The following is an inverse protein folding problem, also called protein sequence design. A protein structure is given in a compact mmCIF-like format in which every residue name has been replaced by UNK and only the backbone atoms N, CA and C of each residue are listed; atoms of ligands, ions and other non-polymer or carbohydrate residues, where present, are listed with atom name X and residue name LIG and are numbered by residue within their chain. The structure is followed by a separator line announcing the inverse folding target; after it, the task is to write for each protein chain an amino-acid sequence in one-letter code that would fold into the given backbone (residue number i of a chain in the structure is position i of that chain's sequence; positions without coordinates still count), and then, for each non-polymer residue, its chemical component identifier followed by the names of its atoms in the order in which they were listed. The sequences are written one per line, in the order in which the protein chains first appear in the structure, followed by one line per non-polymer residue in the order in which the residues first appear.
data_IF_688020471267
#
_entry.id   IF_688020471267
#
_cell.length_a   1.000
_cell.length_b   1.000
_cell.length_c   1.000
_cell.angle_alpha   90.00
_cell.angle_beta   90.00
_cell.angle_gamma   90.00
#
_symmetry.space_group_name_H-M   'P 1'
#
loop_
_entity.id
_entity.type
_entity.pdbx_description
1 polymer ?
#
# COMPACT_ATOMS: atom_id res chain seq x y z
N UNK A 1 31.23 30.57 7.00
CA UNK A 1 30.57 30.03 5.60
C UNK A 1 30.32 28.51 5.24
N UNK A 2 30.13 27.77 5.92
CA UNK A 2 30.03 26.26 6.01
C UNK A 2 28.62 25.85 6.85
N UNK A 3 27.49 25.53 6.35
CA UNK A 3 26.42 24.64 7.11
C UNK A 3 25.43 24.67 6.12
N UNK A 4 25.60 23.85 4.97
CA UNK A 4 24.31 23.67 3.89
C UNK A 4 24.73 22.04 3.43
N UNK A 5 25.15 21.34 3.79
CA UNK A 5 25.63 20.26 2.80
C UNK A 5 25.65 18.76 4.51
N UNK A 6 24.80 19.02 5.26
CA UNK A 6 24.44 17.71 6.12
C UNK A 6 23.32 16.22 6.00
N UNK A 7 22.56 17.29 5.01
CA UNK A 7 21.25 16.67 4.94
C UNK A 7 21.25 15.89 3.91
N UNK A 8 21.49 16.01 2.89
CA UNK A 8 21.86 15.46 1.78
C UNK A 8 22.84 14.02 1.65
N UNK A 9 24.06 14.12 2.73
CA UNK A 9 24.48 12.91 3.13
C UNK A 9 24.35 11.87 3.98
N UNK A 10 23.30 12.04 4.60
CA UNK A 10 22.56 11.42 5.50
C UNK A 10 21.56 10.67 4.99
N UNK A 11 20.80 10.95 3.68
CA UNK A 11 20.22 10.01 3.23
C UNK A 11 20.56 8.96 2.07
N UNK A 12 22.06 9.16 1.65
CA UNK A 12 22.41 8.15 1.09
C UNK A 12 22.86 6.71 1.86
N UNK A 13 23.16 7.25 3.33
CA UNK A 13 23.75 6.23 3.62
C UNK A 13 22.37 4.94 4.64
N UNK A 14 21.59 5.93 4.44
CA UNK A 14 20.46 5.21 5.22
C UNK A 14 19.49 4.12 3.99
N UNK A 15 19.89 4.88 2.97
CA UNK A 15 18.58 4.01 1.78
C UNK A 15 18.98 2.68 1.16
N UNK A 16 20.24 2.52 1.57
CA UNK A 16 20.89 1.17 0.99
C UNK A 16 20.55 -0.36 1.75
N UNK A 17 20.28 0.18 3.37
CA UNK A 17 20.24 -1.04 4.90
C UNK A 17 18.70 -0.80 4.95
N UNK A 18 17.80 -0.12 4.68
CA UNK A 18 16.47 -0.50 5.44
C UNK A 18 15.26 -0.82 4.36
N UNK A 19 15.99 -0.64 2.95
CA UNK A 19 15.12 -1.79 2.25
C UNK A 19 14.72 -2.51 1.69
N UNK A 20 15.81 -3.55 2.27
CA UNK A 20 16.47 -5.02 2.30
C UNK A 20 15.28 -5.40 3.62
N UNK A 21 15.55 -4.84 4.56
CA UNK A 21 15.02 -5.14 5.92
C UNK A 21 13.28 -4.64 6.12
N UNK A 22 12.59 -3.94 5.49
CA UNK A 22 10.87 -3.56 5.18
C UNK A 22 10.31 -4.64 4.05
N UNK A 23 11.34 -5.07 3.03
CA UNK A 23 11.21 -5.92 2.27
C UNK A 23 10.96 -7.72 2.63
N UNK A 24 12.01 -7.69 3.56
CA UNK A 24 12.40 -9.06 4.51
C UNK A 24 11.04 -9.22 5.36
N UNK A 25 10.96 -8.11 5.92
CA UNK A 25 9.49 -7.88 7.26
C UNK A 25 8.47 -8.59 6.62
N UNK A 26 7.85 -7.71 5.47
CA UNK A 26 6.70 -8.18 4.54
C UNK A 26 6.88 -9.68 4.51
N UNK A 27 7.79 -10.42 3.55
CA UNK A 27 7.91 -11.65 3.17
C UNK A 27 7.91 -12.15 4.21
N UNK A 28 8.76 -12.28 5.31
CA UNK A 28 8.30 -13.50 6.28
C UNK A 28 6.87 -13.11 7.85
N UNK A 29 5.99 -12.48 7.45
CA UNK A 29 4.99 -11.88 7.83
C UNK A 29 3.87 -12.88 7.29
N UNK A 30 4.14 -12.85 5.71
CA UNK A 30 3.15 -13.32 4.62
C UNK A 30 3.55 -14.91 3.89
N UNK A 31 4.72 -15.36 4.20
CA UNK A 31 5.09 -16.34 4.31
C UNK A 31 6.61 -16.98 4.50
N UNK A 32 6.80 -17.92 5.00
CA UNK A 32 7.58 -18.51 5.70
C UNK A 32 8.98 -19.40 4.50
N UNK A 33 8.25 -18.86 3.22
CA UNK A 33 9.44 -19.40 2.40
C UNK A 33 10.05 -17.93 1.59
N UNK A 34 11.29 -19.00 1.27
CA UNK A 34 12.51 -17.74 0.98
C UNK A 34 12.00 -17.32 -0.46
N UNK A 35 11.09 -17.89 -1.21
CA UNK A 35 10.40 -17.82 -2.59
C UNK A 35 9.73 -15.72 -2.73
N UNK A 36 8.69 -16.04 -1.66
CA UNK A 36 8.39 -14.84 -1.66
C UNK A 36 9.13 -13.41 -1.59
N UNK A 37 10.37 -13.42 -0.37
CA UNK A 37 11.03 -12.59 -0.26
C UNK A 37 12.16 -12.19 -1.80
N UNK A 38 12.56 -13.15 -2.71
CA UNK A 38 13.17 -12.96 -3.57
C UNK A 38 11.98 -12.63 -4.89
N UNK A 39 10.74 -12.67 -4.85
CA UNK A 39 10.27 -11.98 -5.81
C UNK A 39 9.80 -10.34 -5.48
N UNK A 40 10.03 -10.03 -4.40
CA UNK A 40 9.83 -8.65 -3.63
C UNK A 40 10.94 -7.92 -4.33
N UNK A 41 12.68 -8.89 -4.00
CA UNK A 41 13.66 -8.47 -4.65
C UNK A 41 13.76 -8.51 -6.42
N UNK A 42 13.19 -9.35 -6.62
CA UNK A 42 13.45 -9.31 -8.72
C UNK A 42 12.66 -8.38 -9.04
N UNK A 43 11.12 -7.79 -8.57
CA UNK A 43 11.02 -7.01 -9.24
C UNK A 43 11.08 -5.22 -9.17
N UNK A 44 11.83 -5.05 -8.12
CA UNK A 44 12.57 -3.96 -7.74
C UNK A 44 13.73 -3.55 -9.21
N UNK A 45 14.17 -5.07 -9.48
CA UNK A 45 15.66 -4.61 -10.12
C UNK A 45 15.04 -4.72 -12.05
N UNK A 46 13.72 -4.53 -12.33
CA UNK A 46 13.22 -4.69 -13.78
C UNK A 46 12.85 -3.60 -14.07
N UNK A 47 12.49 -2.45 -13.40
CA UNK A 47 11.81 -1.56 -13.86
C UNK A 47 12.39 0.00 -13.24
N UNK A 48 13.95 -0.21 -13.23
CA UNK A 48 14.69 1.09 -13.40
C UNK A 48 14.19 2.15 -11.91
N UNK A 49 14.54 1.67 -10.81
CA UNK A 49 13.92 2.58 -9.87
C UNK A 49 14.54 3.70 -9.16
N UNK A 50 14.13 4.42 -8.61
CA UNK A 50 14.49 6.04 -8.04
C UNK A 50 15.65 6.03 -7.37
N UNK A 51 16.76 7.07 -8.01
CA UNK A 51 18.16 7.16 -7.18
C UNK A 51 17.73 7.31 -5.61
N UNK A 52 18.51 7.09 -4.39
CA UNK A 52 18.01 7.32 -2.97
C UNK A 52 17.78 8.90 -2.55
N UNK A 53 18.28 9.64 -3.40
CA UNK A 53 18.02 11.32 -3.13
C UNK A 53 16.86 11.75 -3.75
N UNK A 54 16.32 10.73 -5.11
CA UNK A 54 14.87 11.19 -5.58
C UNK A 54 13.44 10.74 -5.02
N UNK A 55 13.77 9.51 -3.90
CA UNK A 55 12.77 8.84 -3.37
C UNK A 55 11.79 9.94 -2.17
N UNK A 56 12.65 11.02 -1.92
CA UNK A 56 11.64 11.82 -0.80
C UNK A 56 10.91 12.78 -1.58
N UNK A 57 11.66 13.09 -2.25
CA UNK A 57 10.53 14.32 -3.55
C UNK A 57 9.53 13.91 -4.27
N UNK A 58 9.80 12.52 -4.66
CA UNK A 58 9.24 11.76 -5.25
C UNK A 58 7.83 11.29 -4.76
N UNK A 59 8.24 10.54 -3.71
CA UNK A 59 6.50 10.35 -2.76
C UNK A 59 5.84 11.83 -2.04
N UNK A 60 6.55 12.95 -2.06
CA UNK A 60 6.28 14.09 -1.61
C UNK A 60 4.94 14.28 -2.85
N UNK A 61 5.87 14.41 -3.68
CA UNK A 61 4.54 14.41 -5.15
C UNK A 61 3.20 13.60 -4.77
N UNK A 62 3.61 12.47 -5.04
CA UNK A 62 2.91 11.24 -5.21
C UNK A 62 1.93 11.60 -3.75
N UNK A 63 1.83 11.88 -2.53
CA UNK A 63 1.41 11.87 -1.45
C UNK A 63 0.28 13.24 -1.88
N UNK A 64 1.14 14.29 -2.08
CA UNK A 64 -0.17 15.63 -2.26
C UNK A 64 -0.55 15.40 -3.40
N UNK A 65 -0.68 14.38 -4.49
CA UNK A 65 -1.54 14.14 -5.50
C UNK A 65 -2.64 13.25 -5.10
N UNK A 66 -2.29 12.48 -4.27
CA UNK A 66 -3.28 11.28 -3.31
C UNK A 66 -4.21 12.46 -2.73
N UNK A 67 -3.71 13.16 -1.42
CA UNK A 67 -4.26 14.19 -0.67
C UNK A 67 -5.49 14.92 -1.49
N UNK A 68 -4.88 15.64 -2.84
CA UNK A 68 -5.85 16.20 -3.86
C UNK A 68 -7.16 15.30 -4.46
N UNK A 69 -6.53 14.38 -4.97
CA UNK A 69 -7.47 13.32 -5.31
C UNK A 69 -8.67 12.93 -4.40
N UNK A 70 -8.17 12.95 -3.10
CA UNK A 70 -9.57 12.65 -2.05
C UNK A 70 -9.65 13.57 -1.30
N UNK A 71 -9.29 14.99 -1.77
CA UNK A 71 -9.61 15.97 -0.87
C UNK A 71 -11.69 16.46 -0.47
N UNK A 72 -12.19 15.42 -1.81
CA UNK A 72 -13.69 15.84 -1.59
C UNK A 72 -13.98 15.23 -1.06
N UNK A 73 -13.84 13.97 -0.70
CA UNK A 73 -13.77 12.22 -0.45
C UNK A 73 -13.72 11.76 0.88
N UNK A 74 -14.12 11.92 2.04
CA UNK A 74 -13.56 11.69 3.11
C UNK A 74 -13.66 10.43 3.16
N UNK A 75 -13.76 9.54 2.12
CA UNK A 75 -13.45 8.51 2.23
C UNK A 75 -12.50 7.45 3.10
N UNK A 76 -11.46 8.12 2.48
CA UNK A 76 -10.03 7.97 2.76
C UNK A 76 -9.02 8.49 3.96
N UNK A 77 -8.27 7.97 4.90
CA UNK A 77 -7.18 8.86 5.75
C UNK A 77 -5.66 8.34 4.87
N UNK A 78 -4.74 9.46 4.21
CA UNK A 78 -4.00 9.27 3.92
C UNK A 78 -2.83 9.56 4.49
N UNK A 79 -1.67 8.74 5.23
CA UNK A 79 -0.59 8.61 5.75
C UNK A 79 0.64 8.31 5.31
N UNK A 80 1.72 8.71 6.31
CA UNK A 80 3.53 8.85 5.38
C UNK A 80 4.16 8.29 6.75
N UNK A 81 4.70 7.05 6.67
CA UNK A 81 5.86 7.02 7.59
C UNK A 81 7.16 6.67 6.59
N UNK A 82 7.93 7.52 6.82
CA UNK A 82 8.88 7.77 5.71
C UNK A 82 8.83 8.21 4.54
N UNK A 83 9.07 6.88 3.50
CA UNK A 83 8.75 6.89 2.22
C UNK A 83 7.90 5.88 1.85
N UNK A 84 6.84 5.27 2.94
CA UNK A 84 6.01 4.64 2.14
C UNK A 84 4.30 5.21 2.62
N UNK A 85 3.78 5.22 1.47
CA UNK A 85 2.40 6.10 1.76
C UNK A 85 1.40 4.70 2.18
N UNK A 86 0.42 5.20 3.00
CA UNK A 86 -0.96 4.39 2.67
C UNK A 86 -2.32 5.15 3.16
N UNK A 87 -2.88 4.73 2.32
CA UNK A 87 -4.40 5.18 1.83
C UNK A 87 -5.27 3.94 2.73
N UNK A 88 -6.20 4.89 3.98
CA UNK A 88 -6.65 3.64 4.27
C UNK A 88 -7.89 3.73 4.46
N UNK A 89 -8.88 3.03 3.92
CA UNK A 89 -10.29 3.39 3.59
C UNK A 89 -10.97 1.84 4.61
N UNK A 90 -12.51 2.66 5.41
CA UNK A 90 -13.20 1.86 5.86
C UNK A 90 -14.24 0.80 5.23
N UNK A 91 -14.26 -0.41 5.53
CA UNK A 91 -14.00 -1.56 4.92
C UNK A 91 -16.16 -1.08 4.49
N UNK A 92 -17.00 -0.38 4.78
CA UNK A 92 -18.16 -0.10 4.56
C UNK A 92 -18.39 1.05 3.95
N UNK A 93 -17.15 1.89 3.66
CA UNK A 93 -17.35 2.56 2.35
C UNK A 93 -16.99 2.06 0.71
N UNK A 94 -16.40 0.76 0.61
CA UNK A 94 -16.06 0.12 -0.59
C UNK A 94 -16.94 -0.73 -0.64
N UNK A 95 -17.37 -2.01 0.42
CA UNK A 95 -18.71 -3.09 0.49
C UNK A 95 -19.53 -2.96 1.41
N UNK A 96 -20.23 -3.56 0.65
CA UNK A 96 -21.42 -3.97 1.38
C UNK A 96 -21.05 -4.71 2.90
N UNK A 97 -22.34 -5.00 3.35
CA UNK A 97 -21.77 -5.79 5.07
C UNK A 97 -21.64 -7.52 4.48
N UNK A 98 -21.09 -8.15 4.82
CA UNK A 98 -20.34 -9.40 4.39
C UNK A 98 -20.59 -9.59 3.01
N UNK A 99 -19.84 -8.48 2.50
CA UNK A 99 -19.38 -8.55 0.75
C UNK A 99 -18.00 -8.44 0.51
N UNK A 100 -17.54 -8.62 -0.70
CA UNK A 100 -16.33 -8.63 -1.14
C UNK A 100 -16.53 -7.82 -2.75
N UNK A 101 -17.67 -7.50 -2.85
CA UNK A 101 -18.27 -6.67 -4.13
C UNK A 101 -17.90 -5.35 -4.08
N UNK A 102 -17.15 -4.73 -4.47
CA UNK A 102 -17.27 -3.04 -4.33
C UNK A 102 -18.64 -2.40 -4.74
N UNK A 103 -18.64 -1.15 -4.22
CA UNK A 103 -20.21 -0.97 -4.20
C UNK A 103 -20.03 0.19 -5.41
N UNK A 104 -20.66 1.27 -6.28
CA UNK A 104 -20.20 2.19 -6.93
C UNK A 104 -19.52 2.94 -6.66
N UNK A 105 -19.55 4.02 -5.06
CA UNK A 105 -18.95 4.69 -5.05
C UNK A 105 -17.95 4.19 -4.33
N UNK A 106 -17.23 2.95 -3.62
CA UNK A 106 -16.33 2.47 -3.38
C UNK A 106 -15.25 2.02 -4.26
N UNK A 107 -15.73 2.01 -5.70
CA UNK A 107 -15.00 1.97 -6.96
C UNK A 107 -15.36 3.21 -7.60
N UNK A 108 -15.30 4.49 -7.26
CA UNK A 108 -15.21 5.36 -7.77
C UNK A 108 -14.02 6.12 -6.68
N UNK A 109 -13.81 5.76 -5.46
CA UNK A 109 -12.50 6.17 -4.83
C UNK A 109 -11.60 5.30 -4.93
N UNK A 110 -11.61 3.88 -5.54
CA UNK A 110 -10.36 3.13 -5.86
C UNK A 110 -9.70 3.75 -7.30
N UNK A 111 -10.70 4.03 -8.34
CA UNK A 111 -10.41 4.75 -9.35
C UNK A 111 -10.12 6.32 -9.41
N UNK A 112 -9.64 6.89 -8.33
CA UNK A 112 -9.76 8.27 -7.96
C UNK A 112 -8.00 7.74 -7.23
N UNK A 113 -7.95 7.02 -6.46
CA UNK A 113 -6.48 6.49 -6.34
C UNK A 113 -5.92 5.82 -7.29
N UNK A 114 -6.79 4.67 -8.14
CA UNK A 114 -5.62 4.56 -9.51
C UNK A 114 -5.29 5.52 -10.35
N UNK A 115 -5.66 6.58 -10.56
CA UNK A 115 -5.10 7.49 -11.69
C UNK A 115 -3.73 8.27 -10.95
N UNK A 116 -4.13 8.31 -9.65
CA UNK A 116 -2.76 9.32 -9.07
C UNK A 116 -1.28 7.75 -9.40
N UNK A 117 -1.98 6.56 -8.90
CA UNK A 117 -0.75 5.33 -9.50
C UNK A 117 -0.16 5.27 -10.53
N UNK A 118 -1.51 5.42 -11.96
CA UNK A 118 -0.75 5.09 -13.17
C UNK A 118 0.07 6.42 -13.52
N UNK A 119 0.19 7.81 -12.78
CA UNK A 119 0.81 9.00 -12.86
C UNK A 119 2.57 8.76 -12.20
N UNK A 120 2.02 7.92 -11.18
CA UNK A 120 3.31 7.65 -10.24
C UNK A 120 3.81 6.31 -9.85
N UNK A 121 4.42 6.02 -11.58
CA UNK A 121 4.46 4.49 -11.70
C UNK A 121 5.92 3.93 -11.03
N UNK A 122 6.62 4.52 -10.40
CA UNK A 122 7.56 3.89 -9.54
C UNK A 122 7.60 3.63 -8.39
N UNK A 123 6.31 2.98 -8.02
CA UNK A 123 6.16 2.69 -6.71
C UNK A 123 5.19 1.13 -6.69
N UNK A 124 5.75 -0.11 -6.01
CA UNK A 124 4.95 -1.03 -6.01
C UNK A 124 3.42 -1.04 -4.43
N UNK A 125 2.63 -1.66 -4.60
CA UNK A 125 1.67 -1.50 -4.27
C UNK A 125 1.12 -2.65 -3.27
N UNK A 126 0.84 -2.46 -1.64
CA UNK A 126 0.05 -3.76 -1.35
C UNK A 126 -1.02 -3.46 -0.58
N UNK A 127 -2.56 -4.41 -1.48
CA UNK A 127 -3.85 -4.09 -0.64
C UNK A 127 -3.87 -4.83 0.08
N UNK A 128 -4.07 -4.43 1.31
CA UNK A 128 -4.20 -5.05 2.50
C UNK A 128 -5.61 -5.12 3.17
N UNK A 129 -6.14 -6.69 3.27
CA UNK A 129 -8.05 -6.85 3.68
C UNK A 129 -7.78 -6.96 5.26
N UNK A 130 -8.37 -6.21 5.85
CA UNK A 130 -8.34 -6.39 7.55
C UNK A 130 -10.14 -6.67 8.06
N UNK A 131 -10.18 -7.63 8.97
CA UNK A 131 -11.65 -7.66 9.56
C UNK A 131 -11.67 -7.17 11.38
N UNK A 132 -12.62 -7.05 11.32
CA UNK A 132 -12.72 -7.01 13.01
C UNK A 132 -12.94 -9.08 13.64
N UNK A 133 -12.72 -8.92 14.75
CA UNK A 133 -12.37 -9.99 15.01
C UNK A 133 -14.28 -11.21 15.65
N UNK A 134 -14.98 -10.37 14.95
CA UNK A 134 -16.19 -10.61 14.95
C UNK A 134 -16.44 -12.34 13.87
N UNK A 135 -16.84 -13.39 14.88
CA UNK A 135 -17.04 -14.42 13.57
C UNK A 135 -15.85 -15.37 13.75
N UNK A 136 -15.83 -16.87 12.86
CA UNK A 136 -14.57 -17.90 12.47
C UNK A 136 -13.21 -16.81 11.82
N UNK A 137 -12.55 -16.93 12.67
CA UNK A 137 -10.93 -16.53 11.81
C UNK A 137 -10.68 -17.33 10.29
N UNK A 138 -11.01 -18.09 9.89
CA UNK A 138 -10.96 -18.31 8.99
C UNK A 138 -11.73 -17.64 7.72
N UNK A 139 -12.85 -17.17 8.72
CA UNK A 139 -14.12 -16.75 7.38
C UNK A 139 -13.47 -15.64 7.71
N UNK A 140 -12.98 -14.51 8.50
CA UNK A 140 -12.24 -13.48 8.52
C UNK A 140 -10.87 -13.43 7.91
N UNK A 141 -10.28 -14.33 7.64
CA UNK A 141 -9.53 -14.66 6.32
C UNK A 141 -9.92 -14.48 4.75
N UNK A 142 -10.64 -15.37 4.83
CA UNK A 142 -11.04 -15.68 3.14
C UNK A 142 -11.84 -14.27 2.82
N UNK A 143 -12.52 -13.68 3.91
CA UNK A 143 -13.61 -12.62 3.61
C UNK A 143 -12.17 -10.87 3.29
N UNK A 144 -11.37 -11.38 4.08
CA UNK A 144 -10.19 -10.10 3.90
C UNK A 144 -9.14 -10.16 2.58
N UNK A 145 -9.15 -11.38 2.02
CA UNK A 145 -8.17 -11.82 1.04
C UNK A 145 -9.14 -11.62 -0.38
N UNK A 146 -10.39 -12.01 0.10
CA UNK A 146 -11.12 -11.40 -1.39
C UNK A 146 -11.67 -10.42 -1.48
N UNK A 147 -11.72 -9.34 -0.98
CA UNK A 147 -11.67 -7.73 -0.40
C UNK A 147 -10.59 -7.31 -1.24
N UNK A 148 -9.41 -7.66 -1.04
CA UNK A 148 -7.85 -6.86 -1.01
C UNK A 148 -7.89 -7.72 -2.62
N UNK A 149 -8.51 -8.65 -2.75
CA UNK A 149 -8.48 -9.14 -4.41
C UNK A 149 -8.72 -7.98 -4.95
N UNK A 150 -10.71 -8.32 -4.75
CA UNK A 150 -11.21 -7.10 -5.67
C UNK A 150 -10.45 -5.75 -5.85
N UNK A 151 -10.13 -4.90 -4.65
CA UNK A 151 -9.40 -3.59 -5.03
C UNK A 151 -8.02 -4.15 -6.02
N UNK A 152 -7.64 -5.27 -5.35
CA UNK A 152 -6.60 -5.39 -6.75
C UNK A 152 -6.62 -5.63 -8.33
N UNK A 153 -7.93 -6.00 -8.66
CA UNK A 153 -8.67 -5.85 -9.51
C UNK A 153 -9.09 -4.67 -10.74
N UNK A 154 -10.10 -4.17 -9.53
CA UNK A 154 -10.61 -2.54 -9.64
C UNK A 154 -9.32 -1.55 -10.18
N UNK A 155 -8.01 -1.73 -9.40
CA UNK A 155 -6.71 -1.18 -9.84
C UNK A 155 -6.42 -1.23 -11.29
N UNK A 156 -6.28 -2.99 -11.33
CA UNK A 156 -5.30 -3.31 -12.58
C UNK A 156 -7.05 -2.87 -13.56
N UNK A 157 -8.05 -2.82 -13.81
CA UNK A 157 -9.20 -2.51 -14.66
C UNK A 157 -9.16 -1.12 -14.77
N UNK A 158 -8.27 -0.14 -14.03
CA UNK A 158 -8.51 1.22 -14.11
C UNK A 158 -6.90 1.63 -15.00
N UNK A 159 -6.34 0.54 -15.16
CA UNK A 159 -4.83 0.71 -15.94
C UNK A 159 -3.75 0.90 -15.04
N UNK A 160 -3.59 0.36 -13.90
CA UNK A 160 -2.42 0.14 -12.82
C UNK A 160 -2.16 -1.14 -13.56
N UNK A 161 -0.61 -1.23 -13.47
CA UNK A 161 0.39 -2.07 -14.15
C UNK A 161 0.14 -3.07 -12.71
N UNK A 162 -0.39 -4.95 -13.46
CA UNK A 162 -0.07 -5.74 -12.53
C UNK A 162 0.61 -6.18 -11.66
N UNK A 163 1.86 -6.13 -12.17
CA UNK A 163 3.02 -6.63 -11.72
C UNK A 163 3.81 -5.47 -10.60
N UNK A 164 2.70 -4.61 -10.16
CA UNK A 164 3.08 -3.44 -9.50
C UNK A 164 2.81 -4.33 -7.98
N UNK A 165 1.06 -4.83 -7.96
CA UNK A 165 -0.05 -4.44 -7.12
C UNK A 165 0.17 -6.51 -6.36
N UNK A 166 0.29 -6.19 -5.21
CA UNK A 166 0.02 -7.53 -4.14
C UNK A 166 -1.63 -7.32 -3.79
N UNK A 167 -2.01 -8.38 -3.48
CA UNK A 167 -3.53 -8.56 -2.58
C UNK A 167 -3.06 -9.43 -1.67
N UNK A 168 -3.19 -9.21 0.17
CA UNK A 168 -3.27 -9.72 0.74
C UNK A 168 -4.23 -9.52 1.86
N UNK A 169 -5.19 -10.62 2.20
CA UNK A 169 -5.66 -10.83 3.39
C UNK A 169 -4.76 -10.82 4.43
N UNK A 170 -5.12 -10.26 6.10
CA UNK A 170 -4.75 -10.65 7.29
C UNK A 170 -6.15 -10.86 8.34
N UNK A 171 -7.10 -10.70 7.96
CA UNK A 171 -8.29 -11.16 8.52
C UNK A 171 -8.44 -10.69 9.78
N UNK A 172 -8.34 -10.82 10.81
CA UNK A 172 -8.70 -10.07 12.30
C UNK A 172 -7.30 -9.95 13.13
N UNK A 173 -5.85 -10.50 11.75
CA UNK A 173 -4.77 -10.70 12.55
C UNK A 173 -4.02 -9.41 13.23
N UNK A 174 -4.73 -8.47 12.45
CA UNK A 174 -3.63 -6.87 12.55
C UNK A 174 -4.65 -5.91 13.15
N UNK A 175 -5.04 -6.26 14.25
CA UNK A 175 -6.07 -4.69 14.98
C UNK A 175 -5.17 -3.92 14.97
N UNK A 176 -6.22 -2.33 15.00
CA UNK A 176 -5.63 -1.22 15.39
C UNK A 176 -6.18 -0.24 16.11
N UNK A 177 -7.22 -1.06 16.87
CA UNK A 177 -8.05 -0.20 17.51
C UNK A 177 -8.89 -1.15 18.46
N UNK A 178 -9.42 -0.88 19.30
CA UNK A 178 -10.39 -1.86 20.75
C UNK A 178 -11.48 -1.64 19.69
N UNK A 179 -12.11 -0.50 18.50
CA UNK A 179 -13.45 -0.29 17.71
C UNK A 179 -13.28 -1.38 16.81
N UNK A 180 -14.34 -2.60 16.90
CA UNK A 180 -14.39 -3.07 15.45
C UNK A 180 -14.46 -2.38 14.04
N UNK A 181 -15.05 -1.16 14.07
CA UNK A 181 -15.08 -0.46 12.80
C UNK A 181 -14.13 -0.18 12.12
N UNK A 182 -13.25 0.57 12.72
CA UNK A 182 -12.07 0.72 12.63
C UNK A 182 -10.62 -0.48 12.15
N UNK A 183 -11.07 -2.06 12.57
CA UNK A 183 -10.37 -2.92 12.26
C UNK A 183 -11.17 -3.31 11.11
N UNK A 184 -12.26 -3.04 10.62
CA UNK A 184 -12.65 -3.14 9.27
C UNK A 184 -12.06 -2.55 8.14
N UNK A 185 -10.89 -2.75 7.27
CA UNK A 185 -10.12 -1.69 6.65
C UNK A 185 -9.87 -2.09 5.49
N UNK A 186 -9.60 -1.52 4.42
CA UNK A 186 -8.74 -1.94 3.20
C UNK A 186 -7.54 -1.03 3.33
N UNK A 187 -6.22 -1.24 3.78
CA UNK A 187 -5.08 -0.38 2.89
C UNK A 187 -4.45 -0.25 1.73
N UNK A 188 -4.26 0.57 1.24
CA UNK A 188 -3.36 0.88 0.30
C UNK A 188 -2.08 0.73 0.30
N UNK A 189 -1.41 0.11 0.92
CA UNK A 189 0.07 0.77 0.31
C UNK A 189 0.93 0.71 -0.34
N UNK A 190 1.69 2.35 -0.45
CA UNK A 190 2.44 2.15 -1.32
C UNK A 190 4.08 2.53 -1.29
N UNK A 191 5.42 1.49 -1.95
CA UNK A 191 6.06 1.78 -1.63
C UNK A 191 6.97 2.06 -2.68
N UNK A 192 8.45 3.22 -2.52
CA UNK A 192 8.89 3.42 -4.27
C UNK A 192 9.46 2.07 -4.31
N UNK A 193 9.85 1.67 -5.62
CA UNK A 193 10.57 0.99 -6.56
C UNK A 193 12.39 1.73 -6.44
N UNK A 194 13.07 0.99 -5.81
CA UNK A 194 15.07 1.64 -5.61
C UNK A 194 15.45 1.01 -6.56
N UNK A 195 16.40 1.53 -6.86
CA UNK A 195 17.72 1.50 -7.83
C UNK A 195 18.45 0.71 -6.71
N UNK A 196 18.79 -0.82 -7.10
CA UNK A 196 20.03 -1.40 -6.30
C UNK A 196 21.01 -0.39 -6.81
#
# INVERSE_FOLDING_TARGET
SCAANTQQQRGTAIGAGAGAAVGAGLGQAIGRDTESTLLGAAIGAAVGGLAGNQIGAYMDRQEQALRNSMAQSRAASIQRERNVLQATFDSSVLFDFDSAMLKPGGQAEINRVADVLKQYNQTTITVEGHTDATGPEEYNMDLSQRRAQAVKDALIQRGVEEWRIKAVGFGESQPISSSNAQNRRVNIRIDPIRQG
#
